data_IF_670378272856
#
_entry.id   IF_670378272856
#
_cell.length_a   1.000
_cell.length_b   1.000
_cell.length_c   1.000
_cell.angle_alpha   90.00
_cell.angle_beta   90.00
_cell.angle_gamma   90.00
#
_symmetry.space_group_name_H-M   'P 1'
#
loop_
_entity.id
_entity.type
_entity.pdbx_description
1 polymer ?
#
# COMPACT_ATOMS: atom_id res chain seq x y z
N UNK A 1 -13.00 16.44 26.89
CA UNK A 1 -13.81 17.46 25.92
C UNK A 1 -13.24 18.71 25.35
N UNK A 2 -12.90 19.77 26.07
CA UNK A 2 -12.03 20.66 25.97
C UNK A 2 -10.57 20.69 24.85
N UNK A 3 -9.43 19.36 25.25
CA UNK A 3 -8.68 19.19 24.52
C UNK A 3 -9.23 18.68 23.43
N UNK A 4 -10.06 18.15 23.21
CA UNK A 4 -10.17 17.21 21.67
C UNK A 4 -11.14 18.60 20.46
N UNK A 5 -11.89 19.37 22.00
CA UNK A 5 -12.14 20.90 20.51
C UNK A 5 -11.11 21.08 20.40
N UNK A 6 -9.65 21.51 21.08
CA UNK A 6 -8.82 22.67 20.51
C UNK A 6 -8.26 22.01 19.46
N UNK A 7 -8.05 20.37 19.49
CA UNK A 7 -7.34 19.92 18.44
C UNK A 7 -7.52 19.13 17.50
N UNK A 8 -8.92 19.31 17.22
CA UNK A 8 -9.38 19.15 16.37
C UNK A 8 -9.86 20.40 14.94
N UNK A 9 -9.63 19.35 14.08
CA UNK A 9 -9.23 20.19 12.43
C UNK A 9 -10.93 21.00 12.62
N UNK A 10 -12.02 20.52 13.19
CA UNK A 10 -12.88 21.62 12.95
C UNK A 10 -13.99 21.78 11.88
N UNK A 11 -14.92 21.85 11.69
CA UNK A 11 -16.24 21.45 10.42
C UNK A 11 -15.56 22.64 9.38
N UNK A 12 -14.70 23.04 9.30
CA UNK A 12 -14.31 23.89 7.84
C UNK A 12 -13.20 23.05 7.20
N UNK A 13 -12.99 21.83 7.86
CA UNK A 13 -11.54 20.75 7.40
C UNK A 13 -11.92 19.89 5.86
N UNK A 14 -13.46 20.11 5.68
CA UNK A 14 -13.97 19.24 5.08
C UNK A 14 -15.80 19.51 4.77
N UNK A 15 -16.15 19.46 3.61
CA UNK A 15 -17.34 19.97 3.00
C UNK A 15 -18.60 19.08 4.01
N UNK A 16 -19.49 19.65 4.19
CA UNK A 16 -20.32 18.47 4.75
C UNK A 16 -20.93 17.40 3.68
N UNK A 17 -20.64 16.03 4.18
CA UNK A 17 -21.44 15.11 3.28
C UNK A 17 -22.82 15.35 2.80
N UNK A 18 -23.23 15.16 1.65
CA UNK A 18 -24.47 15.31 0.94
C UNK A 18 -25.70 14.66 1.46
N UNK A 19 -26.62 14.94 1.81
CA UNK A 19 -27.88 14.41 2.25
C UNK A 19 -27.74 14.43 3.83
N UNK A 20 -26.37 14.20 4.82
CA UNK A 20 -26.55 14.26 5.76
C UNK A 20 -27.56 15.70 6.30
N UNK A 21 -28.46 15.46 7.48
CA UNK A 21 -29.39 16.49 8.13
C UNK A 21 -28.97 16.61 9.15
N UNK A 22 -29.76 17.38 10.14
CA UNK A 22 -29.56 17.91 11.61
C UNK A 22 -28.21 18.83 11.69
N UNK A 23 -28.28 18.93 13.03
CA UNK A 23 -27.55 19.69 13.88
C UNK A 23 -25.54 19.30 13.36
N UNK A 24 -24.84 20.17 13.59
CA UNK A 24 -23.48 19.24 13.27
C UNK A 24 -23.37 18.83 14.82
N UNK A 25 -22.32 17.59 14.59
CA UNK A 25 -22.17 16.73 15.08
C UNK A 25 -20.26 16.80 15.45
N UNK A 26 -20.24 16.24 17.01
CA UNK A 26 -18.61 16.06 16.99
C UNK A 26 -17.86 15.02 16.43
N UNK A 27 -17.92 14.47 15.13
CA UNK A 27 -17.52 13.92 14.09
C UNK A 27 -17.60 14.61 13.20
N UNK A 28 -18.15 15.83 12.77
CA UNK A 28 -18.24 16.77 12.07
C UNK A 28 -17.01 17.71 12.15
N UNK A 29 -16.86 18.09 13.54
CA UNK A 29 -15.97 18.70 13.84
C UNK A 29 -14.64 18.08 14.04
N UNK A 30 -14.32 16.94 14.08
CA UNK A 30 -13.23 15.96 13.26
C UNK A 30 -13.09 14.91 14.98
N UNK A 31 -13.36 15.36 15.70
CA UNK A 31 -13.43 14.10 16.79
C UNK A 31 -14.32 13.37 17.36
N UNK A 32 -14.55 12.20 17.75
CA UNK A 32 -15.37 11.28 17.87
C UNK A 32 -15.03 10.23 19.53
N UNK A 33 -16.38 10.32 20.42
CA UNK A 33 -16.00 9.38 21.39
C UNK A 33 -16.39 8.03 20.87
N UNK A 34 -15.60 6.91 20.65
CA UNK A 34 -15.90 5.42 19.82
C UNK A 34 -16.31 4.90 21.04
N UNK A 35 -16.73 4.92 21.76
CA UNK A 35 -17.18 3.71 23.24
C UNK A 35 -16.67 3.76 24.45
N UNK A 36 -16.45 2.66 25.24
CA UNK A 36 -16.00 2.32 26.03
C UNK A 36 -14.22 2.48 26.41
N UNK A 37 -13.68 2.33 27.18
CA UNK A 37 -12.33 2.43 27.35
C UNK A 37 -11.62 1.28 26.59
N UNK A 38 -10.54 2.02 25.48
CA UNK A 38 -10.01 0.86 24.54
C UNK A 38 -10.47 1.24 22.94
N UNK A 39 -12.09 1.78 22.99
CA UNK A 39 -13.15 1.64 21.97
C UNK A 39 -12.31 2.77 20.65
N UNK A 40 -11.38 3.62 21.36
CA UNK A 40 -10.58 5.10 20.28
C UNK A 40 -9.66 4.02 19.75
N UNK A 41 -8.70 3.43 20.99
CA UNK A 41 -7.08 2.94 19.84
C UNK A 41 -7.55 1.56 19.27
N UNK A 42 -8.85 0.70 19.30
CA UNK A 42 -9.41 0.09 18.25
C UNK A 42 -9.78 0.32 16.79
N UNK A 43 -10.55 1.50 17.17
CA UNK A 43 -10.75 2.76 15.69
C UNK A 43 -9.78 3.03 15.15
N UNK A 44 -8.34 3.50 15.66
CA UNK A 44 -7.34 3.96 15.30
C UNK A 44 -6.11 2.89 14.91
N UNK A 45 -6.34 1.60 15.08
CA UNK A 45 -5.75 0.51 14.86
C UNK A 45 -6.48 0.30 13.75
N UNK A 46 -7.28 -0.01 13.08
CA UNK A 46 -8.17 -0.16 12.16
C UNK A 46 -8.08 0.93 11.01
N UNK A 47 -8.25 2.01 11.21
CA UNK A 47 -7.56 2.60 10.37
C UNK A 47 -5.81 2.87 9.78
N UNK A 48 -4.97 2.07 11.36
CA UNK A 48 -3.50 1.93 10.50
C UNK A 48 -3.80 0.52 9.60
N UNK A 49 -4.78 -0.27 9.74
CA UNK A 49 -4.49 -1.59 8.98
C UNK A 49 -5.15 -0.88 7.20
N UNK A 50 -6.68 -0.27 7.34
CA UNK A 50 -6.70 0.52 5.93
C UNK A 50 -5.62 1.17 5.21
N UNK A 51 -5.02 1.78 6.51
CA UNK A 51 -3.49 3.01 5.93
C UNK A 51 -2.90 1.96 5.30
N UNK A 52 -2.34 0.78 5.68
CA UNK A 52 -1.31 -0.33 4.94
C UNK A 52 -1.80 -0.79 3.76
N UNK A 53 -3.01 -1.15 3.28
CA UNK A 53 -3.80 -1.82 2.12
C UNK A 53 -3.56 -0.82 1.28
N UNK A 54 -4.18 0.62 1.73
CA UNK A 54 -3.55 1.95 0.36
C UNK A 54 -2.09 1.97 0.23
N UNK A 55 -1.19 1.98 0.96
CA UNK A 55 0.23 2.26 0.83
C UNK A 55 0.96 0.84 -0.56
N UNK A 56 -0.14 -0.35 -0.08
CA UNK A 56 0.41 -1.40 -0.77
C UNK A 56 -0.04 -0.86 -2.06
N UNK A 57 -1.60 -0.93 -2.35
CA UNK A 57 -2.14 -0.44 -3.59
C UNK A 57 -1.88 0.56 -4.33
N UNK A 58 -1.04 1.32 -3.92
CA UNK A 58 -0.38 2.74 -4.66
C UNK A 58 0.97 2.43 -5.13
N UNK A 59 2.15 1.34 -4.27
CA UNK A 59 2.67 0.88 -4.25
C UNK A 59 3.07 0.18 -4.90
N UNK A 60 2.01 -1.10 -5.45
CA UNK A 60 1.78 -2.02 -6.64
C UNK A 60 1.50 -1.31 -7.91
N UNK A 61 0.91 -0.04 -8.05
CA UNK A 61 0.19 0.38 -9.08
C UNK A 61 1.59 1.50 -9.79
N UNK A 62 2.16 2.18 -9.02
CA UNK A 62 2.85 3.08 -9.41
C UNK A 62 4.11 2.10 -9.58
N UNK A 63 4.60 1.03 -9.23
CA UNK A 63 5.35 0.20 -9.12
C UNK A 63 5.76 -0.87 -11.12
N UNK A 64 3.86 -1.12 -11.31
CA UNK A 64 2.87 -1.46 -12.46
C UNK A 64 4.10 -0.31 -13.80
N UNK A 65 3.23 1.33 -13.40
CA UNK A 65 3.66 2.48 -14.56
C UNK A 65 5.31 2.11 -14.65
N UNK A 66 5.95 2.20 -13.48
CA UNK A 66 7.79 2.12 -13.58
C UNK A 66 8.20 0.94 -14.25
N UNK A 67 7.56 -0.14 -14.62
CA UNK A 67 8.11 -1.17 -15.33
C UNK A 67 7.05 -1.20 -16.97
N UNK A 68 6.51 -0.04 -17.16
CA UNK A 68 5.71 -0.22 -18.53
C UNK A 68 6.67 -0.22 -19.93
N UNK A 69 7.90 0.26 -19.67
CA UNK A 69 9.03 -0.04 -20.33
C UNK A 69 9.47 -2.03 -20.70
N UNK A 70 9.00 -2.79 -19.83
CA UNK A 70 9.56 -4.41 -20.14
C UNK A 70 9.61 -4.83 -21.31
N UNK A 71 8.24 -4.20 -22.50
CA UNK A 71 8.93 -4.50 -23.72
C UNK A 71 9.92 -4.41 -24.88
N UNK A 72 11.10 -3.21 -24.25
CA UNK A 72 11.86 -2.09 -24.59
C UNK A 72 13.04 -2.89 -23.93
N UNK A 73 13.02 -3.42 -22.80
CA UNK A 73 13.90 -4.25 -22.18
C UNK A 73 14.61 -5.76 -23.02
N UNK A 74 16.26 -5.76 -23.10
CA UNK A 74 16.73 -7.03 -23.41
C UNK A 74 16.32 -8.05 -21.83
N UNK A 75 15.57 -9.37 -22.24
CA UNK A 75 15.33 -10.27 -21.52
C UNK A 75 15.90 -11.14 -21.95
N UNK A 76 16.67 -12.23 -21.24
CA UNK A 76 17.04 -13.57 -21.35
C UNK A 76 16.17 -14.64 -22.00
N UNK A 77 16.39 -15.12 -23.00
CA UNK A 77 15.20 -15.97 -22.99
C UNK A 77 15.75 -17.57 -22.56
N UNK A 78 14.95 -17.26 -21.67
CA UNK A 78 15.81 -19.08 -20.88
C UNK A 78 13.78 -19.79 -21.12
N UNK A 79 13.80 -21.17 -20.58
CA UNK A 79 12.78 -21.62 -21.31
C UNK A 79 12.30 -22.18 -19.62
N UNK A 80 12.53 -20.83 -18.62
CA UNK A 80 12.19 -20.80 -17.41
C UNK A 80 11.36 -20.08 -17.07
N UNK A 81 11.56 -18.70 -18.08
CA UNK A 81 11.00 -17.44 -17.79
C UNK A 81 9.90 -17.26 -18.66
N UNK A 82 8.32 -17.15 -18.07
CA UNK A 82 7.71 -16.83 -19.45
C UNK A 82 7.89 -15.42 -19.70
N UNK A 83 7.72 -15.84 -21.73
CA UNK A 83 7.99 -14.46 -22.66
C UNK A 83 6.92 -13.78 -22.13
N UNK A 84 6.85 -11.82 -22.33
CA UNK A 84 6.01 -11.18 -22.45
C UNK A 84 4.98 -12.09 -24.04
N UNK A 85 3.80 -11.86 -24.13
CA UNK A 85 2.67 -12.51 -25.09
C UNK A 85 2.81 -11.46 -25.98
N UNK A 86 2.78 -9.79 -25.95
CA UNK A 86 3.10 -9.09 -26.92
C UNK A 86 3.71 -7.56 -26.18
N UNK A 87 5.27 -7.62 -26.65
CA UNK A 87 6.34 -6.72 -26.00
C UNK A 87 6.06 -5.27 -26.28
N UNK A 88 5.52 -5.04 -27.63
CA UNK A 88 4.65 -4.13 -28.19
C UNK A 88 3.59 -3.08 -27.46
N UNK A 89 3.08 -4.08 -26.38
CA UNK A 89 2.53 -3.01 -25.47
C UNK A 89 3.05 -2.35 -24.12
N UNK A 90 4.17 -2.49 -23.87
CA UNK A 90 4.93 -2.65 -22.49
C UNK A 90 6.35 -1.64 -23.50
N UNK A 91 5.91 -0.48 -23.91
CA UNK A 91 6.94 -0.12 -24.34
C UNK A 91 6.89 1.76 -24.08
N UNK A 92 6.57 1.88 -22.92
CA UNK A 92 6.02 3.28 -22.61
C UNK A 92 6.78 3.74 -21.38
N UNK A 93 7.70 4.88 -22.09
CA UNK A 93 8.44 5.65 -20.85
C UNK A 93 7.40 6.69 -19.89
N UNK A 94 7.30 6.01 -18.74
CA UNK A 94 6.38 7.02 -17.90
C UNK A 94 6.98 7.29 -16.89
N UNK A 95 6.71 8.62 -16.83
CA UNK A 95 7.20 9.37 -15.91
C UNK A 95 5.94 9.62 -14.45
N UNK A 96 6.91 8.29 -13.57
CA UNK A 96 6.02 8.30 -12.31
C UNK A 96 5.56 9.37 -11.13
N UNK A 97 6.54 10.55 -11.44
CA UNK A 97 6.52 11.51 -10.21
C UNK A 97 5.70 12.15 -11.33
N UNK A 98 5.43 12.55 -12.37
CA UNK A 98 4.31 13.10 -13.08
C UNK A 98 2.82 12.85 -12.85
N UNK A 99 2.89 11.45 -13.18
CA UNK A 99 1.55 10.58 -13.03
C UNK A 99 0.61 11.18 -11.50
N UNK A 100 2.12 10.49 -10.06
CA UNK A 100 1.84 10.90 -8.97
C UNK A 100 1.20 12.67 -8.62
N UNK A 101 1.54 13.53 -9.59
CA UNK A 101 1.45 14.39 -9.15
C UNK A 101 0.29 15.19 -10.05
N UNK A 102 -0.29 14.10 -11.19
CA UNK A 102 -1.55 14.74 -11.83
C UNK A 102 -2.86 14.10 -10.78
N UNK A 103 -2.70 12.88 -10.67
CA UNK A 103 -3.66 11.80 -9.70
C UNK A 103 -4.11 12.62 -8.24
N UNK A 104 -3.05 13.40 -7.81
CA UNK A 104 -3.77 13.92 -6.47
C UNK A 104 -4.33 15.54 -6.54
N UNK A 105 -4.59 15.64 -7.75
CA UNK A 105 -5.35 16.84 -8.05
C UNK A 105 -6.72 16.46 -8.55
N UNK A 106 -7.00 15.54 -8.19
CA UNK A 106 -8.77 15.33 -8.82
C UNK A 106 -9.28 14.25 -9.02
N UNK A 107 -8.02 13.11 -8.87
CA UNK A 107 -8.41 11.90 -9.12
C UNK A 107 -9.66 10.90 -8.26
N UNK A 108 -9.76 10.20 -8.18
CA UNK A 108 -10.50 8.95 -7.54
C UNK A 108 -9.42 8.69 -6.32
N UNK A 109 -8.56 8.53 -6.41
CA UNK A 109 -7.78 7.89 -5.90
C UNK A 109 -6.30 9.31 -5.43
N UNK A 110 -6.83 10.60 -4.83
CA UNK A 110 -6.31 11.11 -4.21
C UNK A 110 -6.56 11.16 -2.74
N UNK A 111 -5.45 11.10 -2.12
CA UNK A 111 -5.27 11.10 -0.85
C UNK A 111 -4.09 11.85 -0.44
N UNK A 112 -4.31 12.20 1.26
CA UNK A 112 -2.91 12.52 2.06
C UNK A 112 -1.92 11.39 1.65
N UNK A 113 -2.10 10.52 1.39
CA UNK A 113 -0.40 9.22 1.19
C UNK A 113 -0.41 9.59 0.11
N UNK A 114 -1.30 10.29 -1.11
CA UNK A 114 -0.77 10.36 -2.24
C UNK A 114 0.36 11.51 -2.47
N UNK A 115 -0.60 12.60 -1.63
CA UNK A 115 0.07 13.83 -1.45
C UNK A 115 1.45 14.05 -1.03
N UNK A 116 1.90 13.21 0.19
CA UNK A 116 3.22 12.96 0.48
C UNK A 116 4.39 11.97 -0.02
N UNK A 117 3.44 10.78 -1.21
CA UNK A 117 4.38 10.46 -2.31
C UNK A 117 4.80 11.11 -3.16
N UNK A 118 3.58 11.94 -4.10
CA UNK A 118 4.66 13.35 -4.64
C UNK A 118 5.74 13.95 -4.11
N UNK A 119 5.59 14.11 -2.76
CA UNK A 119 6.11 14.80 -2.28
C UNK A 119 7.99 14.64 -2.58
N UNK A 120 7.38 13.20 -1.73
CA UNK A 120 9.14 12.23 -1.82
C UNK A 120 9.76 11.94 -3.55
N UNK A 121 8.76 11.92 -4.35
CA UNK A 121 9.56 11.94 -5.46
C UNK A 121 9.58 13.26 -6.40
N UNK A 122 9.66 14.86 -5.21
CA UNK A 122 10.19 15.63 -5.59
C UNK A 122 11.61 15.55 -5.19
N UNK A 123 11.80 15.39 -3.98
CA UNK A 123 13.12 14.90 -3.62
C UNK A 123 14.25 14.25 -4.29
N UNK A 124 13.75 12.83 -4.24
CA UNK A 124 14.29 11.75 -5.02
C UNK A 124 13.29 11.02 -6.11
N UNK A 125 13.36 11.25 -7.13
CA UNK A 125 12.34 10.90 -8.28
C UNK A 125 12.65 9.20 -8.57
N UNK A 126 13.48 8.28 -8.39
CA UNK A 126 13.99 7.14 -8.15
C UNK A 126 14.20 6.57 -7.08
N UNK A 127 13.46 7.11 -5.84
CA UNK A 127 13.45 6.44 -4.36
C UNK A 127 14.97 5.88 -4.13
N UNK A 128 16.20 5.98 -5.13
CA UNK A 128 17.46 5.80 -4.34
C UNK A 128 18.06 6.14 -3.00
N UNK A 129 17.09 6.67 -2.57
CA UNK A 129 17.75 6.90 -0.55
C UNK A 129 16.89 6.03 0.03
N UNK A 130 16.08 5.00 -0.20
CA UNK A 130 15.14 4.29 0.40
C UNK A 130 15.54 2.95 -0.06
N UNK A 131 15.96 1.60 0.69
CA UNK A 131 16.35 0.70 0.81
C UNK A 131 15.09 -0.61 0.28
N UNK A 132 13.85 -0.22 0.16
CA UNK A 132 12.90 -1.38 -0.08
C UNK A 132 12.47 -1.79 1.22
N UNK A 133 13.04 -2.21 2.65
CA UNK A 133 12.78 -2.75 3.87
C UNK A 133 11.53 -1.97 4.61
N UNK A 134 10.40 -2.66 4.53
CA UNK A 134 9.33 -1.60 5.10
C UNK A 134 9.19 -2.01 6.27
N UNK A 135 9.08 -1.81 7.69
CA UNK A 135 8.38 -2.07 8.79
C UNK A 135 7.12 -2.04 9.31
N UNK A 136 6.85 -2.30 10.22
CA UNK A 136 5.68 -2.41 10.66
C UNK A 136 5.50 -2.56 12.35
N UNK A 137 4.51 -1.58 12.56
CA UNK A 137 4.60 -1.41 13.53
C UNK A 137 3.55 -1.51 15.01
N UNK A 138 2.78 -2.60 14.54
CA UNK A 138 2.46 -3.66 14.95
C UNK A 138 1.30 -3.12 14.81
N UNK A 139 0.20 -2.10 14.00
CA UNK A 139 -1.23 -2.48 14.28
C UNK A 139 -1.76 -3.17 12.87
N UNK A 140 -1.25 -2.68 11.42
CA UNK A 140 -1.73 -4.03 11.17
C UNK A 140 -1.96 -5.41 11.25
N UNK A 141 -1.00 -5.56 12.06
CA UNK A 141 -1.43 -7.21 12.93
C UNK A 141 -1.91 -7.26 13.75
N UNK A 142 -2.21 -6.30 14.56
CA UNK A 142 -3.42 -6.20 15.46
C UNK A 142 -4.54 -6.40 14.97
N UNK A 143 -4.76 -5.54 13.67
CA UNK A 143 -5.98 -5.18 12.84
C UNK A 143 -6.63 -6.79 12.00
N UNK A 144 -5.30 -7.42 11.34
CA UNK A 144 -5.60 -8.52 11.29
C UNK A 144 -5.80 -9.59 11.85
N UNK A 145 -5.42 -10.09 13.12
CA UNK A 145 -5.63 -10.76 14.53
C UNK A 145 -6.94 -10.49 15.08
N UNK A 146 -7.77 -8.96 14.71
CA UNK A 146 -9.26 -9.09 15.60
C UNK A 146 -9.83 -9.34 13.97
N UNK A 147 -9.43 -9.09 13.29
CA UNK A 147 -10.85 -9.02 11.61
C UNK A 147 -10.75 -11.07 12.17
N UNK A 148 -9.83 -11.98 12.58
CA UNK A 148 -9.63 -13.23 12.90
C UNK A 148 -10.57 -13.73 13.64
N UNK A 149 -10.50 -13.26 15.24
CA UNK A 149 -11.00 -13.52 16.23
C UNK A 149 -12.69 -12.79 16.00
N UNK A 150 -12.64 -12.14 15.20
CA UNK A 150 -14.33 -11.64 14.97
C UNK A 150 -14.97 -12.47 13.72
N UNK A 151 -14.31 -12.95 12.92
CA UNK A 151 -14.31 -13.93 11.68
C UNK A 151 -14.60 -13.01 10.23
N UNK A 152 -14.15 -11.56 10.17
CA UNK A 152 -13.94 -10.87 8.73
C UNK A 152 -12.88 -11.03 8.23
N UNK A 153 -13.26 -11.31 7.09
CA UNK A 153 -12.16 -11.78 6.16
C UNK A 153 -11.70 -10.13 5.72
N UNK A 154 -10.27 -10.45 5.52
CA UNK A 154 -9.52 -9.23 5.55
C UNK A 154 -8.16 -9.33 4.43
N UNK A 155 -8.54 -10.01 3.26
CA UNK A 155 -7.84 -10.77 2.56
C UNK A 155 -6.37 -8.92 2.08
N UNK A 156 -7.12 -8.34 1.35
CA UNK A 156 -6.26 -7.08 1.63
C UNK A 156 -5.65 -6.71 2.56
N UNK A 157 -5.64 -6.54 3.47
CA UNK A 157 -4.79 -6.05 4.81
C UNK A 157 -3.89 -7.04 5.03
N UNK A 158 -4.35 -8.29 5.33
CA UNK A 158 -3.35 -9.57 5.21
C UNK A 158 -2.31 -9.62 4.27
N UNK A 159 -2.33 -9.23 3.19
CA UNK A 159 -1.68 -9.27 1.83
C UNK A 159 -0.76 -8.08 2.01
N UNK A 160 -1.18 -7.01 2.71
CA UNK A 160 -0.50 -5.72 2.49
C UNK A 160 0.85 -5.81 4.25
N UNK A 161 0.13 -6.51 4.81
CA UNK A 161 0.61 -6.80 6.56
C UNK A 161 2.21 -8.37 5.62
N UNK A 162 1.94 -8.98 4.65
CA UNK A 162 2.86 -9.89 4.29
C UNK A 162 3.87 -9.55 3.70
N UNK A 163 3.56 -8.79 2.58
CA UNK A 163 4.44 -7.63 1.99
C UNK A 163 5.49 -6.76 2.76
N UNK A 164 5.04 -6.32 3.71
CA UNK A 164 5.79 -5.74 4.54
C UNK A 164 6.86 -6.82 5.13
N UNK A 165 6.49 -8.35 5.81
CA UNK A 165 7.38 -9.19 6.26
C UNK A 165 8.46 -9.52 5.09
N UNK A 166 8.39 -9.73 3.73
CA UNK A 166 9.06 -10.47 2.66
C UNK A 166 9.78 -8.97 2.24
N UNK A 167 9.43 -7.91 2.12
CA UNK A 167 10.49 -6.87 2.17
C UNK A 167 11.71 -6.79 2.92
N UNK A 168 11.61 -7.77 4.05
CA UNK A 168 12.69 -7.80 5.22
C UNK A 168 13.06 -9.48 4.90
N UNK A 169 13.23 -9.96 3.99
CA UNK A 169 13.80 -11.24 3.76
C UNK A 169 13.38 -12.31 4.75
N UNK A 170 11.90 -12.28 5.25
CA UNK A 170 11.57 -13.01 6.10
C UNK A 170 10.97 -14.23 5.23
N UNK A 171 11.04 -14.56 3.73
CA UNK A 171 10.31 -15.19 3.03
C UNK A 171 11.22 -15.81 2.45
N UNK A 172 12.90 -15.27 2.60
CA UNK A 172 13.88 -15.77 1.59
C UNK A 172 13.85 -17.78 1.93
N UNK A 173 13.73 -17.80 3.16
CA UNK A 173 13.63 -19.81 3.34
C UNK A 173 12.47 -20.45 2.35
N UNK A 174 11.63 -19.40 2.62
CA UNK A 174 10.52 -20.31 1.44
C UNK A 174 10.53 -20.14 0.24
N UNK A 175 11.15 -19.07 -0.37
CA UNK A 175 11.78 -18.95 -1.87
C UNK A 175 12.57 -20.35 -2.27
N UNK A 176 13.77 -20.60 -1.46
CA UNK A 176 14.41 -21.45 -1.48
C UNK A 176 13.92 -22.78 -1.46
N UNK A 177 12.87 -22.92 -0.49
CA UNK A 177 12.12 -24.40 -0.97
C UNK A 177 11.10 -24.59 -2.56
N UNK A 178 10.86 -23.39 -2.89
CA UNK A 178 10.11 -23.07 -4.17
C UNK A 178 11.23 -23.47 -5.20
N UNK A 179 12.17 -22.70 -5.06
CA UNK A 179 13.38 -23.19 -6.43
C UNK A 179 13.84 -24.81 -5.93
N UNK A 180 14.01 -25.08 -4.94
CA UNK A 180 14.57 -26.88 -4.80
C UNK A 180 13.50 -27.83 -5.52
N UNK A 181 12.17 -27.53 -4.98
CA UNK A 181 10.91 -28.14 -5.36
C UNK A 181 10.70 -27.90 -7.09
N UNK A 182 11.07 -26.73 -7.86
CA UNK A 182 11.27 -26.89 -9.28
C UNK A 182 12.48 -27.10 -9.79
N UNK A 183 13.76 -27.24 -9.09
CA UNK A 183 14.26 -28.10 -9.20
C UNK A 183 14.65 -29.71 -9.57
N UNK A 184 13.89 -30.18 -8.50
CA UNK A 184 13.49 -31.73 -8.05
C UNK A 184 12.19 -32.33 -8.59
N UNK A 185 11.32 -31.60 -9.62
CA UNK A 185 10.51 -32.29 -10.53
C UNK A 185 10.83 -31.46 -11.87
N UNK A 186 11.14 -30.76 -11.96
CA UNK A 186 11.53 -30.31 -13.60
C UNK A 186 12.46 -29.90 -13.78
N UNK A 187 13.55 -29.95 -13.19
CA UNK A 187 15.12 -30.07 -13.82
C UNK A 187 15.81 -28.52 -14.12
N UNK A 188 14.77 -27.67 -13.30
CA UNK A 188 14.95 -26.73 -13.39
C UNK A 188 16.12 -25.83 -12.44
N UNK A 189 16.94 -25.11 -12.90
CA UNK A 189 18.32 -24.71 -12.19
C UNK A 189 18.17 -23.04 -12.26
N UNK A 190 18.45 -23.16 -10.93
CA UNK A 190 18.27 -21.65 -10.81
C UNK A 190 19.25 -20.64 -11.35
N UNK A 191 19.21 -19.53 -11.44
CA UNK A 191 20.53 -18.68 -12.05
C UNK A 191 21.09 -17.94 -11.34
N UNK A 192 22.45 -18.50 -11.42
CA UNK A 192 22.80 -17.84 -9.38
C UNK A 192 23.75 -16.13 -10.31
N UNK A 193 22.80 -15.43 -9.77
CA UNK A 193 23.12 -13.95 -9.89
C UNK A 193 24.72 -13.36 -9.72
#
# INVERSE_FOLDING_TARGET
VPVFEALAPGVEAAPRTPGREGGITTCEEGWLHCGPAGAGHFVKMVHNGIEYGLMAAYAEGLGVLRHADAGARERSADAETAPLADPALYRYDIDVAAVAELWRRGSVVESWLLDLTAQEFVADPDLEGFSGRVSDSGEGRWTVQAAVDEGVPTPVLAAALFSRFASRDNDEFSNKVLSAMRKGFGGHAEERS
#
